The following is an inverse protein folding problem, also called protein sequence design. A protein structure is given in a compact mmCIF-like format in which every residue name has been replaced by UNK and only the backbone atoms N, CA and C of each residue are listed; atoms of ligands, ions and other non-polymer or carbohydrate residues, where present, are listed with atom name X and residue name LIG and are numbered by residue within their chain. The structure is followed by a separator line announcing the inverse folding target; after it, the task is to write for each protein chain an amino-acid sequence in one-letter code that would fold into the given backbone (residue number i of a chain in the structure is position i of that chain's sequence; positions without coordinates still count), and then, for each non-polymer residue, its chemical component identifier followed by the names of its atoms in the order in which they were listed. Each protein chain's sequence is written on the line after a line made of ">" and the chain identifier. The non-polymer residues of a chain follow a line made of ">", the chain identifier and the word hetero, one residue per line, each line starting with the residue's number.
data_IF_818202115691
#
_entry.id   IF_818202115691
#
_cell.length_a   1.000
_cell.length_b   1.000
_cell.length_c   1.000
_cell.angle_alpha   90.00
_cell.angle_beta   90.00
_cell.angle_gamma   90.00
#
_symmetry.space_group_name_H-M   'P 1'
#
loop_
_entity.id
_entity.type
_entity.pdbx_description
1 polymer ?
#
# COMPACT_ATOMS: atom_id res chain seq x y z
N UNK A 1 9.17 -13.55 23.81
CA UNK A 1 9.21 -14.07 22.71
C UNK A 1 7.88 -13.82 22.10
N UNK A 2 7.65 -12.78 21.04
CA UNK A 2 6.80 -13.28 20.12
C UNK A 2 6.88 -13.32 18.87
N UNK A 3 6.51 -14.85 18.78
CA UNK A 3 6.66 -15.08 17.28
C UNK A 3 5.20 -14.70 16.85
N UNK A 4 4.84 -13.89 16.16
CA UNK A 4 3.56 -13.76 15.35
C UNK A 4 3.40 -14.84 14.65
N UNK A 5 2.08 -15.14 14.73
CA UNK A 5 2.16 -16.36 13.34
C UNK A 5 1.80 -15.33 12.14
N UNK A 6 2.70 -15.47 11.48
CA UNK A 6 2.76 -14.79 9.86
C UNK A 6 2.15 -16.27 9.26
N UNK A 7 0.97 -16.35 8.20
CA UNK A 7 1.10 -16.90 7.23
C UNK A 7 1.78 -16.71 5.73
N UNK A 8 2.25 -17.54 5.11
CA UNK A 8 2.24 -17.50 4.11
C UNK A 8 1.62 -17.79 3.17
N UNK A 9 1.70 -16.92 1.57
CA UNK A 9 0.74 -17.37 1.07
C UNK A 9 1.25 -16.80 -0.33
N UNK A 10 0.88 -17.73 -1.38
CA UNK A 10 1.48 -17.03 -2.98
C UNK A 10 0.25 -16.81 -3.31
N UNK A 11 0.55 -16.04 -4.82
CA UNK A 11 -0.71 -15.36 -5.81
C UNK A 11 -2.00 -17.17 -5.90
N UNK A 12 -1.37 -18.09 -6.46
CA UNK A 12 -2.38 -18.62 -6.73
C UNK A 12 -3.45 -19.25 -5.63
N UNK A 13 -2.58 -19.28 -4.34
CA UNK A 13 -3.53 -19.86 -3.32
C UNK A 13 -4.47 -18.77 -2.54
N UNK A 14 -3.47 -17.29 -2.54
CA UNK A 14 -4.84 -15.87 -2.44
C UNK A 14 -6.00 -15.64 -3.57
N UNK A 15 -5.83 -16.46 -4.75
CA UNK A 15 -6.76 -16.37 -5.88
C UNK A 15 -7.62 -17.70 -5.64
N UNK A 16 -6.93 -18.32 -4.70
CA UNK A 16 -8.00 -19.61 -4.56
C UNK A 16 -9.03 -20.10 -3.42
N UNK A 17 -8.34 -19.08 -2.49
CA UNK A 17 -9.24 -18.19 -1.43
C UNK A 17 -10.18 -17.15 -1.74
N UNK A 18 -9.74 -16.21 -2.83
CA UNK A 18 -11.44 -15.28 -2.83
C UNK A 18 -12.12 -16.20 -3.72
N UNK A 19 -11.44 -17.04 -4.77
CA UNK A 19 -12.79 -17.99 -6.00
C UNK A 19 -13.37 -18.86 -4.92
N UNK A 20 -12.85 -19.12 -4.16
CA UNK A 20 -13.86 -20.29 -3.04
C UNK A 20 -12.94 -22.07 -3.74
N UNK A 21 -12.09 -21.76 -3.95
CA UNK A 21 -11.51 -23.38 -4.09
C UNK A 21 -10.52 -23.36 -2.91
N UNK A 22 -10.12 -22.98 -1.76
CA UNK A 22 -9.68 -22.95 -0.73
C UNK A 22 -10.62 -22.26 0.21
N UNK A 23 -10.86 -23.26 0.79
CA UNK A 23 -12.19 -22.95 2.07
C UNK A 23 -12.14 -22.72 3.10
N UNK A 24 -10.77 -23.69 3.76
CA UNK A 24 -10.05 -23.88 4.94
C UNK A 24 -8.99 -23.90 4.91
N UNK A 25 -8.65 -23.28 6.40
CA UNK A 25 -6.89 -23.21 6.52
C UNK A 25 -6.03 -23.98 6.57
N UNK A 26 -6.50 -25.63 7.18
CA UNK A 26 -6.05 -26.65 6.53
C UNK A 26 -5.80 -27.22 5.59
N UNK A 27 -6.44 -26.32 4.91
CA UNK A 27 -6.28 -27.21 2.81
C UNK A 27 -4.62 -27.56 1.99
N UNK A 28 -4.20 -28.45 2.12
CA UNK A 28 -3.41 -29.09 1.64
C UNK A 28 -1.89 -28.22 1.10
N UNK A 29 -3.11 -27.65 0.16
CA UNK A 29 -2.58 -26.40 -0.98
C UNK A 29 -1.70 -25.19 0.11
N UNK A 30 -1.85 -24.57 1.23
CA UNK A 30 -1.78 -23.87 2.09
C UNK A 30 -0.80 -24.37 2.88
N UNK A 31 -0.24 -25.91 3.06
CA UNK A 31 0.77 -26.50 3.52
C UNK A 31 2.15 -26.28 3.05
N UNK A 32 2.14 -26.16 1.71
CA UNK A 32 3.18 -26.30 0.86
C UNK A 32 4.08 -24.58 1.35
N UNK A 33 3.48 -23.81 2.19
CA UNK A 33 4.00 -22.24 2.10
C UNK A 33 4.35 -22.76 3.71
N UNK A 34 3.81 -23.36 4.49
CA UNK A 34 3.70 -23.00 6.23
C UNK A 34 4.29 -24.45 6.80
N UNK A 35 5.03 -25.26 6.06
CA UNK A 35 5.28 -26.67 6.49
C UNK A 35 5.52 -26.77 8.12
N UNK A 36 6.72 -25.31 8.36
CA UNK A 36 6.86 -25.61 10.02
C UNK A 36 5.86 -25.10 11.04
N UNK A 37 4.05 -24.75 10.51
CA UNK A 37 3.94 -24.35 11.44
C UNK A 37 2.10 -24.81 10.71
N UNK A 38 1.28 -26.42 11.53
CA UNK A 38 0.46 -26.29 11.34
C UNK A 38 -0.51 -25.52 11.07
N UNK A 39 -1.18 -25.30 9.91
CA UNK A 39 -2.70 -24.66 9.84
C UNK A 39 -4.05 -25.44 10.68
N UNK A 40 -4.88 -24.49 11.57
CA UNK A 40 -5.62 -25.04 12.15
C UNK A 40 -6.74 -25.47 10.98
N UNK A 41 -7.84 -26.03 11.21
CA UNK A 41 -8.76 -26.91 10.74
C UNK A 41 -9.59 -26.02 11.29
N UNK A 42 -10.22 -25.33 10.00
CA UNK A 42 -10.70 -23.79 10.34
C UNK A 42 -11.21 -23.05 8.97
N UNK A 43 -12.23 -23.09 8.94
CA UNK A 43 -13.42 -22.39 7.68
C UNK A 43 -12.54 -20.86 7.30
N UNK A 44 -12.56 -20.52 6.05
CA UNK A 44 -11.96 -18.89 5.86
C UNK A 44 -13.11 -18.62 5.62
N UNK A 45 -13.51 -17.40 6.59
CA UNK A 45 -14.32 -16.07 5.88
C UNK A 45 -14.03 -15.08 5.57
N UNK A 46 -14.30 -15.07 4.51
CA UNK A 46 -14.04 -13.57 3.67
C UNK A 46 -14.71 -12.35 3.77
N UNK A 47 -14.08 -11.53 3.46
CA UNK A 47 -14.66 -10.32 3.93
C UNK A 47 -15.85 -9.50 3.38
N UNK A 48 -16.67 -8.76 3.83
CA UNK A 48 -17.82 -8.69 2.93
C UNK A 48 -17.68 -7.35 2.33
N UNK A 49 -16.73 -6.46 2.92
CA UNK A 49 -16.67 -5.41 2.34
C UNK A 49 -15.22 -4.94 2.59
N UNK A 50 -14.58 -4.54 1.78
CA UNK A 50 -12.85 -3.47 1.90
C UNK A 50 -13.19 -2.19 1.13
N UNK A 51 -12.14 -1.23 1.22
CA UNK A 51 -12.16 -0.19 0.39
C UNK A 51 -11.84 -0.14 -0.87
N UNK A 52 -12.22 0.62 -1.97
CA UNK A 52 -11.99 0.19 -3.37
C UNK A 52 -10.64 0.60 -3.50
N UNK A 53 -9.44 1.39 -2.96
CA UNK A 53 -8.66 1.35 -3.05
C UNK A 53 -7.80 -0.02 -2.86
N UNK A 54 -7.89 -0.26 -1.58
CA UNK A 54 -7.15 -1.20 -1.32
C UNK A 54 -7.30 -2.47 -2.03
N UNK A 55 -8.73 -3.20 -2.37
CA UNK A 55 -8.75 -3.97 -3.13
C UNK A 55 -8.25 -4.01 -4.51
N UNK A 56 -8.06 -2.70 -5.06
CA UNK A 56 -7.59 -2.54 -6.72
C UNK A 56 -6.34 -2.60 -6.44
N UNK A 57 -5.52 -1.78 -5.52
CA UNK A 57 -3.99 -2.55 -5.07
C UNK A 57 -3.92 -3.66 -4.96
N UNK A 58 -4.26 -4.88 -3.96
CA UNK A 58 -4.31 -6.24 -4.15
C UNK A 58 -4.19 -6.83 -5.16
N UNK A 59 -5.72 -6.82 -5.83
CA UNK A 59 -5.98 -7.00 -7.08
C UNK A 59 -5.20 -7.33 -8.82
N UNK A 60 -4.43 -5.91 -8.27
CA UNK A 60 -3.72 -5.03 -9.79
C UNK A 60 -2.24 -6.32 -9.29
N UNK A 61 -2.21 -5.92 -8.41
CA UNK A 61 -0.40 -6.93 -8.11
C UNK A 61 -0.56 -8.39 -7.88
N UNK A 62 -1.65 -9.14 -7.06
CA UNK A 62 -1.52 -10.83 -7.17
C UNK A 62 -1.53 -10.87 -8.48
N UNK A 63 -2.90 -10.47 -9.58
CA UNK A 63 -3.12 -10.52 -10.47
C UNK A 63 -1.15 -10.32 -11.48
N UNK A 64 -0.87 -9.84 -11.49
CA UNK A 64 0.51 -9.32 -12.21
C UNK A 64 1.47 -10.98 -11.94
N UNK A 65 1.35 -11.07 -10.63
CA UNK A 65 2.62 -12.14 -9.63
C UNK A 65 1.85 -13.48 -9.96
N UNK A 66 0.55 -13.82 -10.07
CA UNK A 66 0.13 -14.91 -10.57
C UNK A 66 -0.33 -14.97 -12.23
N UNK A 67 -0.22 -13.89 -13.02
CA UNK A 67 -0.39 -14.05 -14.72
C UNK A 67 -1.74 -14.20 -14.91
N UNK A 68 -2.71 -14.02 -14.04
CA UNK A 68 -4.12 -14.76 -13.55
C UNK A 68 -4.81 -13.62 -12.64
N UNK A 69 -6.06 -13.36 -13.00
CA UNK A 69 -6.59 -12.10 -12.73
C UNK A 69 -7.36 -12.70 -10.74
N UNK A 70 -6.96 -11.82 -9.79
CA UNK A 70 -7.99 -12.12 -8.58
C UNK A 70 -8.79 -11.26 -8.97
N UNK A 71 -10.26 -12.17 -8.76
CA UNK A 71 -11.79 -11.28 -8.82
C UNK A 71 -11.92 -11.32 -7.70
N UNK A 72 -12.18 -9.68 -6.96
CA UNK A 72 -12.88 -9.51 -5.67
C UNK A 72 -14.17 -8.70 -6.07
N UNK A 73 -14.71 -9.16 -6.93
CA UNK A 73 -16.07 -8.30 -7.23
C UNK A 73 -17.16 -8.69 -6.45
N UNK A 74 -17.53 -10.15 -5.54
CA UNK A 74 -18.24 -10.28 -4.39
C UNK A 74 -17.73 -9.73 -3.20
N UNK A 75 -16.87 -9.04 -2.87
CA UNK A 75 -16.46 -8.11 -2.00
C UNK A 75 -17.11 -6.34 -1.97
N UNK A 76 -18.02 -5.79 -1.38
CA UNK A 76 -18.54 -4.77 -1.17
C UNK A 76 -17.60 -3.16 -1.10
N UNK A 77 -17.52 -2.15 -2.00
CA UNK A 77 -17.06 -1.27 -1.82
C UNK A 77 -17.47 -0.58 -0.21
N UNK A 78 -16.67 -0.55 0.62
CA UNK A 78 -16.75 0.07 2.03
C UNK A 78 -17.15 2.01 1.52
N UNK A 79 -18.33 2.33 2.21
CA UNK A 79 -18.62 3.78 2.12
C UNK A 79 -18.65 4.44 3.18
N UNK A 80 -18.14 3.82 4.45
CA UNK A 80 -17.53 4.00 5.42
C UNK A 80 -15.89 4.51 5.79
N UNK A 81 -15.29 5.00 6.06
CA UNK A 81 -13.60 5.40 6.20
C UNK A 81 -12.85 4.70 7.04
N UNK A 82 -13.62 4.30 7.92
CA UNK A 82 -12.96 3.32 9.49
C UNK A 82 -11.61 2.05 8.41
N UNK A 83 -10.92 2.42 8.03
CA UNK A 83 -9.75 1.21 7.75
C UNK A 83 -9.79 0.49 8.96
N UNK A 84 -9.07 0.96 10.34
CA UNK A 84 -8.92 -0.02 11.31
C UNK A 84 -10.40 -0.89 11.57
N UNK A 85 -11.68 -0.69 11.01
CA UNK A 85 -12.25 -1.68 11.50
C UNK A 85 -12.29 -3.28 10.71
N UNK A 86 -12.15 -2.84 9.25
CA UNK A 86 -11.76 -3.99 7.93
C UNK A 86 -10.10 -4.64 8.80
N UNK A 87 -9.25 -3.50 9.24
CA UNK A 87 -7.98 -4.22 9.92
C UNK A 87 -8.03 -5.35 10.59
N UNK A 88 -9.53 -5.54 11.64
CA UNK A 88 -9.31 -6.55 12.73
C UNK A 88 -10.74 -7.25 12.48
N UNK A 89 -10.53 -8.42 11.56
CA UNK A 89 -11.59 -9.32 11.79
C UNK A 89 -12.10 -10.11 13.19
N UNK A 90 -13.18 -10.31 13.49
CA UNK A 90 -13.58 -10.68 14.58
C UNK A 90 -13.73 -12.27 14.97
N UNK A 91 -13.80 -12.52 13.51
CA UNK A 91 -14.91 -13.54 13.31
C UNK A 91 -13.49 -15.47 13.16
N UNK A 92 -13.29 -15.93 13.87
CA UNK A 92 -12.43 -17.00 13.93
C UNK A 92 -12.42 -17.54 12.59
N UNK A 93 -10.91 -17.60 12.15
CA UNK A 93 -10.65 -17.83 11.01
C UNK A 93 -10.91 -17.11 9.55
N UNK A 94 -11.43 -15.58 9.86
CA UNK A 94 -11.38 -14.70 8.95
C UNK A 94 -10.35 -13.93 8.23
N UNK A 95 -10.01 -13.62 7.17
CA UNK A 95 -9.32 -12.93 6.49
C UNK A 95 -10.11 -11.07 6.16
N UNK A 96 -8.66 -10.27 5.92
CA UNK A 96 -9.31 -8.96 5.81
C UNK A 96 -8.64 -8.05 4.54
N UNK A 97 -8.96 -7.15 3.83
CA UNK A 97 -8.20 -6.25 2.92
C UNK A 97 -8.10 -5.12 3.72
N UNK A 98 -7.17 -4.81 4.16
CA UNK A 98 -6.93 -3.41 4.65
C UNK A 98 -5.53 -2.97 4.56
N UNK A 99 -5.17 -1.27 4.85
CA UNK A 99 -4.12 -0.81 4.77
C UNK A 99 -3.08 -1.55 6.03
N UNK A 100 -2.37 -1.14 5.47
CA UNK A 100 -0.80 -2.01 5.83
C UNK A 100 -1.16 -0.73 7.76
N UNK A 101 -0.79 0.40 7.37
CA UNK A 101 -1.34 1.17 8.45
C UNK A 101 -1.96 0.61 9.59
N UNK A 102 -3.57 0.39 8.79
CA UNK A 102 -4.52 -0.01 9.24
C UNK A 102 -4.22 -1.65 10.38
N UNK A 103 -3.93 -2.40 9.43
CA UNK A 103 -3.65 -3.29 10.04
C UNK A 103 -2.42 -3.37 11.44
N UNK A 104 -0.98 -2.07 10.76
CA UNK A 104 -0.27 -2.20 12.39
C UNK A 104 -0.90 -1.49 13.21
N UNK A 105 -1.97 -0.54 13.55
CA UNK A 105 -2.92 0.06 14.33
C UNK A 105 -3.65 -0.11 15.30
N UNK A 106 -4.01 -1.25 14.26
CA UNK A 106 -5.01 -2.85 14.89
C UNK A 106 -3.84 -3.54 15.47
N UNK A 107 -3.10 -3.68 15.50
CA UNK A 107 -2.24 -5.32 15.96
C UNK A 107 -2.46 -6.38 15.32
N UNK A 108 -2.83 -6.02 14.15
CA UNK A 108 -3.38 -7.76 13.49
C UNK A 108 -1.84 -8.12 12.70
N UNK A 109 -1.80 -9.00 12.31
CA UNK A 109 -1.18 -10.27 11.64
C UNK A 109 -1.35 -9.90 10.37
N UNK A 110 -0.54 -9.11 9.36
CA UNK A 110 -0.30 -9.28 7.91
C UNK A 110 0.07 -10.50 7.59
N UNK A 111 -0.41 -10.78 6.36
CA UNK A 111 0.02 -12.39 5.53
C UNK A 111 1.27 -12.00 5.30
N UNK A 112 2.37 -12.64 4.80
CA UNK A 112 3.48 -12.81 3.87
C UNK A 112 3.20 -13.03 2.58
N UNK A 113 3.27 -12.32 1.95
CA UNK A 113 3.60 -13.09 0.23
C UNK A 113 4.62 -13.45 -0.42
N UNK A 114 4.85 -14.74 -0.83
CA UNK A 114 6.21 -15.40 -1.98
C UNK A 114 5.39 -15.32 -3.41
N UNK A 115 6.22 -14.64 -3.76
CA UNK A 115 6.07 -14.47 -4.77
C UNK A 115 6.63 -15.79 -5.74
N UNK A 116 7.14 -16.92 -5.50
CA UNK A 116 7.44 -18.26 -5.79
C UNK A 116 6.88 -19.52 -4.55
N UNK A 117 5.77 -20.29 -5.26
CA UNK A 117 5.41 -21.57 -4.11
C UNK A 117 6.83 -22.14 -3.29
N UNK A 118 6.24 -22.20 -2.39
CA UNK A 118 7.13 -23.50 -1.39
C UNK A 118 8.61 -22.44 -1.08
N UNK A 119 8.83 -21.35 -1.64
CA UNK A 119 10.41 -20.22 -1.60
C UNK A 119 10.15 -19.21 -0.70
N UNK A 120 10.49 -19.50 0.56
CA UNK A 120 10.30 -18.82 1.38
C UNK A 120 11.45 -17.36 1.18
N UNK A 121 12.41 -17.35 0.49
CA UNK A 121 13.38 -16.61 -0.17
C UNK A 121 12.69 -15.52 -0.96
N UNK A 122 11.70 -15.84 -1.41
CA UNK A 122 10.99 -15.36 -2.48
C UNK A 122 9.67 -14.20 -1.69
N UNK A 123 9.68 -13.97 -0.52
CA UNK A 123 8.62 -13.31 0.21
C UNK A 123 8.72 -11.56 0.05
N UNK A 124 8.08 -11.18 0.13
CA UNK A 124 7.82 -9.55 -0.27
C UNK A 124 6.63 -9.15 0.85
N UNK A 125 7.47 -8.69 1.94
CA UNK A 125 6.78 -8.21 3.12
C UNK A 125 6.03 -6.35 2.75
N UNK A 126 5.32 -5.81 3.43
CA UNK A 126 5.24 -4.50 3.58
C UNK A 126 5.61 -4.37 4.45
N UNK A 127 7.22 -4.08 4.28
CA UNK A 127 8.78 -3.34 5.11
C UNK A 127 8.83 -2.35 4.57
N UNK A 128 9.13 -1.51 5.38
CA UNK A 128 9.85 -0.20 4.97
C UNK A 128 10.28 0.06 3.78
N UNK A 129 11.40 -0.97 3.64
CA UNK A 129 12.04 -0.96 2.08
C UNK A 129 11.32 -1.80 1.24
N UNK A 130 11.02 -2.38 1.14
CA UNK A 130 9.86 -3.44 0.04
C UNK A 130 8.89 -1.94 -0.45
N UNK A 131 8.44 -0.98 0.22
CA UNK A 131 7.58 -0.13 0.19
C UNK A 131 7.60 1.43 -0.38
N UNK A 132 9.44 1.96 -0.10
CA UNK A 132 9.90 2.52 -0.66
C UNK A 132 10.71 2.48 -2.15
N UNK A 133 10.65 0.93 -2.14
CA UNK A 133 11.01 0.56 -3.64
C UNK A 133 9.93 0.52 -4.09
N UNK A 134 9.00 0.42 -4.16
CA UNK A 134 7.40 0.49 -5.05
C UNK A 134 6.76 2.01 -5.19
N UNK A 135 7.92 2.97 -4.03
CA UNK A 135 7.35 4.89 -4.74
C UNK A 135 8.47 5.05 -5.90
N UNK A 136 9.46 4.24 -6.09
CA UNK A 136 10.16 4.40 -7.29
C UNK A 136 9.77 4.46 -8.60
N UNK A 137 8.63 3.20 -8.82
CA UNK A 137 7.76 3.45 -9.65
C UNK A 137 6.75 4.07 -9.77
N UNK A 138 6.27 4.53 -8.64
CA UNK A 138 4.93 6.15 -9.37
C UNK A 138 5.39 6.85 -10.06
N UNK A 139 4.47 7.21 -11.29
CA UNK A 139 4.05 8.01 -11.68
C UNK A 139 3.22 8.47 -11.85
N UNK A 140 3.28 10.05 -11.99
CA UNK A 140 2.14 11.21 -12.06
C UNK A 140 1.68 11.83 -13.84
N UNK A 141 0.37 12.35 -13.62
CA UNK A 141 -0.32 12.55 -14.69
C UNK A 141 -1.11 13.87 -14.30
N UNK A 142 -0.81 15.15 -14.91
CA UNK A 142 -1.42 16.47 -14.57
C UNK A 142 -2.66 16.39 -15.80
N UNK A 143 -3.97 16.68 -15.25
CA UNK A 143 -4.87 16.81 -16.14
C UNK A 143 -5.62 17.78 -15.69
N UNK A 144 -5.59 19.32 -16.11
CA UNK A 144 -6.56 20.63 -15.27
C UNK A 144 -5.67 20.71 -13.80
N UNK A 145 -5.77 21.08 -13.14
CA UNK A 145 -5.90 20.67 -11.58
C UNK A 145 -5.87 19.83 -10.83
N UNK A 146 -6.06 18.71 -11.74
CA UNK A 146 -5.77 17.26 -11.00
C UNK A 146 -4.23 16.29 -11.06
N UNK A 147 -3.66 16.30 -9.81
CA UNK A 147 -2.91 15.70 -10.57
C UNK A 147 -3.44 13.69 -9.83
N UNK A 148 -3.15 13.36 -10.79
CA UNK A 148 -3.08 11.34 -10.63
C UNK A 148 -1.87 10.52 -10.49
N UNK A 149 -1.28 10.12 -9.67
CA UNK A 149 -0.47 9.07 -8.62
C UNK A 149 -0.73 8.23 -9.31
N UNK A 150 0.07 7.10 -10.13
CA UNK A 150 -0.51 6.06 -9.53
C UNK A 150 1.26 5.27 -9.81
N UNK A 151 0.71 3.66 -9.51
CA UNK A 151 1.98 2.89 -9.49
C UNK A 151 2.00 2.00 -11.17
N UNK A 152 3.72 2.25 -11.90
CA UNK A 152 3.34 1.80 -13.27
C UNK A 152 4.40 0.48 -12.98
N UNK A 153 3.87 -0.83 -12.93
CA UNK A 153 5.10 -1.78 -12.35
C UNK A 153 6.45 -2.32 -13.23
N UNK A 154 6.19 -1.80 -14.68
CA UNK A 154 6.94 -1.55 -15.58
C UNK A 154 8.18 -0.94 -15.56
N UNK A 155 8.04 -0.45 -14.64
CA UNK A 155 9.16 0.75 -14.36
C UNK A 155 10.24 0.02 -13.29
N UNK A 156 11.50 0.02 -13.68
CA UNK A 156 12.45 -0.78 -12.96
C UNK A 156 12.60 -0.07 -11.48
N UNK A 157 12.22 -1.20 -10.80
CA UNK A 157 12.47 -0.60 -9.22
C UNK A 157 14.27 -0.02 -9.21
N UNK A 158 14.54 0.92 -8.33
CA UNK A 158 15.96 1.39 -8.09
C UNK A 158 16.05 1.74 -6.40
N UNK A 159 17.38 1.37 -6.62
CA UNK A 159 17.57 1.86 -4.90
C UNK A 159 16.95 3.02 -4.36
N UNK A 160 16.74 3.24 -3.09
CA UNK A 160 16.69 4.67 -2.41
C UNK A 160 17.23 5.36 -2.51
N UNK A 161 17.41 6.87 -2.27
CA UNK A 161 18.69 7.87 -2.46
C UNK A 161 19.07 7.24 -0.68
N UNK A 162 20.45 7.03 -0.89
CA UNK A 162 21.62 6.91 -0.27
C UNK A 162 21.62 4.76 0.24
N UNK A 163 20.85 4.19 -0.32
CA UNK A 163 20.77 2.70 -0.45
C UNK A 163 21.74 2.16 -1.78
N UNK A 164 22.35 0.97 -1.89
CA UNK A 164 22.99 0.71 -2.91
C UNK A 164 22.58 -0.77 -3.26
N UNK A 165 21.30 -1.13 -2.58
CA UNK A 165 20.26 -2.23 -3.06
C UNK A 165 19.31 -2.17 -3.35
N UNK A 166 18.72 -2.78 -4.63
CA UNK A 166 17.25 -2.94 -4.98
C UNK A 166 16.75 -4.24 -4.37
N UNK A 167 15.81 -3.61 -3.35
CA UNK A 167 14.74 -4.39 -2.56
C UNK A 167 13.66 -4.66 -3.23
N UNK A 168 13.01 -5.90 -3.51
CA UNK A 168 11.80 -6.23 -4.37
C UNK A 168 10.13 -5.16 -3.83
N UNK A 169 9.79 -4.79 -5.12
CA UNK A 169 9.29 -3.62 -4.56
C UNK A 169 7.90 -4.26 -3.81
N UNK A 170 6.70 -4.08 -2.47
CA UNK A 170 5.36 -4.50 -2.37
C UNK A 170 4.72 -3.63 -3.01
N UNK A 171 4.14 -3.97 -4.42
CA UNK A 171 3.03 -2.83 -4.94
C UNK A 171 1.67 -3.21 -4.72
N UNK A 172 0.97 -3.74 -4.04
CA UNK A 172 0.06 -3.51 -3.63
C UNK A 172 -0.18 -1.89 -2.63
N UNK A 173 0.14 -1.35 -3.40
CA UNK A 173 0.17 0.47 -3.34
C UNK A 173 -1.08 1.19 -3.50
N UNK A 174 -1.73 2.12 -2.60
CA UNK A 174 -2.41 3.17 -3.69
C UNK A 174 -2.15 4.57 -2.83
N UNK A 175 -2.33 5.47 -4.12
CA UNK A 175 -2.52 7.06 -3.63
C UNK A 175 -3.59 7.54 -2.51
N UNK A 176 -2.46 8.53 -1.75
CA UNK A 176 -3.79 8.83 -0.90
C UNK A 176 -4.37 10.51 -1.17
N UNK A 177 -5.27 10.50 -1.75
CA UNK A 177 -5.86 11.80 -2.42
C UNK A 177 -6.24 12.84 -1.42
N UNK A 178 -5.44 13.91 -1.96
CA UNK A 178 -5.39 15.27 -1.12
C UNK A 178 -6.36 16.09 -2.04
N UNK A 179 -7.77 16.73 -1.30
CA UNK A 179 -8.54 17.25 -2.41
C UNK A 179 -8.71 18.70 -1.70
N UNK A 180 -8.72 19.74 -2.19
CA UNK A 180 -9.40 21.03 -1.69
C UNK A 180 -10.63 21.41 -2.12
N UNK A 181 -11.24 20.68 -1.18
CA UNK A 181 -12.96 21.08 -1.24
C UNK A 181 -13.73 22.03 -0.10
N UNK A 182 -14.17 22.35 -1.53
CA UNK A 182 -15.20 24.08 -1.48
C UNK A 182 -14.66 25.25 -1.79
N UNK A 183 -14.96 26.15 -1.40
CA UNK A 183 -13.88 27.41 -1.52
C UNK A 183 -12.72 27.50 -1.89
N UNK A 184 -11.84 27.69 -2.88
CA UNK A 184 -10.45 27.77 -3.27
C UNK A 184 -10.01 29.15 -2.41
N UNK A 185 -8.95 28.77 -1.09
CA UNK A 185 -8.78 29.95 -0.65
C UNK A 185 -7.00 30.10 -0.24
N UNK A 186 -6.20 31.02 -0.39
CA UNK A 186 -4.77 31.04 0.35
C UNK A 186 -4.17 30.16 1.03
N UNK A 187 -5.66 29.95 2.29
CA UNK A 187 -5.08 28.91 3.27
C UNK A 187 -5.02 27.91 3.11
N UNK A 188 -6.25 27.46 2.82
CA UNK A 188 -6.01 25.88 1.88
C UNK A 188 -4.98 25.13 1.42
N UNK A 189 -4.47 26.22 -0.06
CA UNK A 189 -3.27 26.25 -0.73
C UNK A 189 -2.25 26.38 0.22
N UNK A 190 -1.91 26.82 1.10
CA UNK A 190 -0.81 27.34 2.29
C UNK A 190 -0.94 25.97 2.91
N UNK A 191 -2.08 25.38 3.61
CA UNK A 191 -1.79 24.16 4.48
C UNK A 191 -1.65 22.88 3.25
N UNK A 192 -1.82 22.95 1.91
CA UNK A 192 -2.16 21.84 1.18
C UNK A 192 -0.11 21.83 0.71
N UNK A 193 0.56 23.39 0.83
CA UNK A 193 2.33 23.14 0.07
C UNK A 193 2.63 22.76 1.37
N UNK A 194 1.96 23.22 2.71
CA UNK A 194 2.55 23.35 4.15
C UNK A 194 3.06 21.09 4.18
N UNK A 195 1.90 20.45 3.92
CA UNK A 195 2.31 19.20 3.29
C UNK A 195 3.01 18.70 2.53
N UNK A 196 3.68 19.33 1.40
CA UNK A 196 4.33 18.94 0.50
C UNK A 196 5.67 19.52 0.41
N UNK A 197 5.82 20.29 1.77
CA UNK A 197 7.36 20.40 1.93
C UNK A 197 8.07 18.86 2.40
N UNK A 198 9.13 19.02 2.49
CA UNK A 198 10.20 17.93 2.31
C UNK A 198 10.52 17.56 3.83
N UNK A 199 10.39 18.66 5.17
CA UNK A 199 9.91 18.08 6.43
C UNK A 199 8.68 17.56 6.56
N UNK A 200 7.55 18.04 5.95
CA UNK A 200 6.13 17.02 6.44
C UNK A 200 6.40 16.05 5.61
N UNK A 201 6.79 15.71 4.46
CA UNK A 201 6.84 14.34 3.80
C UNK A 201 7.83 13.33 4.38
N UNK A 202 8.75 13.79 5.13
CA UNK A 202 9.38 12.76 6.11
C UNK A 202 8.86 12.82 7.10
N UNK A 203 7.91 13.70 8.24
CA UNK A 203 6.89 13.44 9.38
C UNK A 203 5.54 11.91 8.54
N UNK A 204 5.21 12.11 7.53
CA UNK A 204 4.36 11.09 6.68
C UNK A 204 5.63 10.07 6.79
N UNK A 205 5.88 9.88 6.19
CA UNK A 205 7.28 8.42 5.84
C UNK A 205 7.25 7.79 7.59
N UNK A 206 6.92 8.54 8.53
CA UNK A 206 7.31 7.84 9.78
C UNK A 206 5.33 6.90 10.39
N UNK A 207 4.75 7.42 9.66
CA UNK A 207 3.69 7.02 9.76
C UNK A 207 3.45 5.52 8.47
N UNK A 208 2.25 4.80 8.03
CA UNK A 208 2.63 3.86 7.30
C UNK A 208 2.35 4.54 5.73
N UNK A 209 2.47 5.71 5.40
CA UNK A 209 2.35 5.90 4.60
C UNK A 209 3.28 6.34 3.79
N UNK A 210 3.86 6.46 2.36
CA UNK A 210 5.03 6.53 1.86
C UNK A 210 4.78 8.33 1.54
N UNK A 211 6.03 8.77 1.26
CA UNK A 211 6.01 10.39 0.75
C UNK A 211 6.38 10.14 -0.38
N UNK A 212 5.88 11.27 -1.17
CA UNK A 212 5.74 11.26 -3.11
C UNK A 212 7.38 11.29 -3.56
N UNK A 213 7.37 10.91 -4.38
CA UNK A 213 8.52 10.85 -5.07
C UNK A 213 8.87 12.30 -5.54
N UNK A 214 10.01 12.62 -5.78
CA UNK A 214 10.62 14.25 -5.67
C UNK A 214 9.62 15.11 -6.85
N UNK A 215 9.92 14.13 -8.20
CA UNK A 215 9.32 14.52 -9.08
C UNK A 215 7.70 15.12 -9.16
N UNK A 216 6.72 13.80 -8.28
CA UNK A 216 5.67 13.49 -8.10
C UNK A 216 5.22 15.06 -7.75
N UNK A 217 6.23 15.29 -6.47
CA UNK A 217 5.89 15.93 -5.07
C UNK A 217 6.09 17.66 -5.95
N UNK A 218 6.82 17.66 -7.03
CA UNK A 218 7.21 19.30 -7.33
C UNK A 218 5.86 19.56 -8.16
N UNK A 219 5.43 18.60 -8.70
CA UNK A 219 4.26 18.72 -9.77
C UNK A 219 2.41 18.80 -9.08
N UNK A 220 2.71 18.60 -7.61
CA UNK A 220 2.04 18.59 -7.09
C UNK A 220 1.89 20.11 -6.44
N UNK A 221 3.23 20.51 -6.33
CA UNK A 221 3.08 21.98 -5.61
C UNK A 221 3.02 23.04 -6.79
N UNK A 222 3.17 23.17 -7.76
CA UNK A 222 2.68 24.08 -9.38
C UNK A 222 1.17 24.05 -9.05
N UNK A 223 0.30 22.64 -8.53
CA UNK A 223 -0.71 23.46 -8.35
C UNK A 223 -1.29 24.19 -7.59
N UNK A 224 -0.44 24.38 -6.26
CA UNK A 224 -0.79 24.81 -4.65
C UNK A 224 -0.49 26.05 -4.81
N UNK A 225 0.60 26.31 -5.58
CA UNK A 225 1.03 27.87 -5.35
C UNK A 225 0.05 28.88 -6.35
N UNK A 226 -0.56 28.77 -6.87
CA UNK A 226 -1.51 29.74 -6.97
C UNK A 226 -1.70 30.78 -5.94
N UNK A 227 -1.17 31.54 -6.31
CA UNK A 227 -1.89 32.98 -5.17
C UNK A 227 -0.88 32.69 -4.32
N UNK A 228 -0.41 32.01 -3.91
CA UNK A 228 0.74 31.72 -2.53
C UNK A 228 2.07 32.95 -2.70
N UNK A 229 2.80 33.56 -1.69
CA UNK A 229 3.72 34.40 -1.78
C UNK A 229 5.02 33.59 -2.29
N UNK A 230 5.84 33.98 -3.44
CA UNK A 230 6.89 33.44 -3.60
C UNK A 230 8.20 33.59 -3.15
N UNK A 231 9.03 33.28 -2.09
CA UNK A 231 10.02 33.27 -1.17
C UNK A 231 11.08 34.72 -1.99
N UNK A 232 10.91 35.26 -1.37
CA UNK A 232 12.45 36.23 -1.70
C UNK A 232 13.83 35.45 -1.26
N UNK A 233 14.86 35.34 -2.52
CA UNK A 233 15.75 34.23 -1.65
C UNK A 233 16.18 35.30 -0.45
N UNK A 234 16.83 34.74 0.44
CA UNK A 234 17.22 35.91 1.42
C UNK A 234 18.99 35.71 1.21
N UNK A 235 19.16 36.83 0.73
CA UNK A 235 21.07 36.97 0.95
C UNK A 235 22.02 36.04 1.48
N UNK A 236 22.38 34.81 0.69
CA UNK A 236 23.64 34.09 1.52
C UNK A 236 24.41 35.24 1.58
N UNK A 237 24.60 35.54 2.98
CA UNK A 237 25.95 35.85 4.58
C UNK A 237 26.85 34.98 3.73
N UNK A 238 28.07 35.69 2.42
CA UNK A 238 29.47 34.93 2.19
C UNK A 238 29.98 34.37 3.54
N UNK A 239 30.36 33.04 3.85
CA UNK A 239 31.13 32.81 3.95
C UNK A 239 31.95 31.16 3.27
#
# INVERSE_FOLDING_TARGET
>A
MPGYFEIYLDPSQIIGIFNGTITNWSDPALVVNNEEYPLPDLPIVLPTEATASSKQALSDWISRLAGEPLDLSAIADATDFSESAFAMPIEEGAISIASVSAATFAGSSIVAIIAEPGNLESMIRPDYEAILSAKTQLVSSLEGTELTVSLDPSIEPTAEEGLTEVVTPYQAVYPVKMALCGEDTTLKRTAARFLLRQDSQGVIATSALMPLPESVRIEAIQIVIVGLPVPTPVETEGQ
#
